data_IF_645725437286
#
_entry.id   IF_645725437286
#
_cell.length_a   1.000
_cell.length_b   1.000
_cell.length_c   1.000
_cell.angle_alpha   90.00
_cell.angle_beta   90.00
_cell.angle_gamma   90.00
#
_symmetry.space_group_name_H-M   'P 1'
#
loop_
_entity.id
_entity.type
_entity.pdbx_description
1 polymer ?
#
# COMPACT_ATOMS: atom_id res chain seq x y z
N UNK A 1 20.19 34.77 100.91
CA UNK A 1 20.22 34.11 99.29
C UNK A 1 19.71 32.59 99.35
N UNK A 2 19.26 31.51 98.75
CA UNK A 2 19.33 30.44 98.43
C UNK A 2 17.85 29.49 98.94
N UNK A 3 16.55 29.78 98.04
CA UNK A 3 15.92 29.26 98.08
C UNK A 3 15.13 28.82 96.24
N UNK A 4 16.12 28.85 96.06
CA UNK A 4 15.95 28.47 94.15
C UNK A 4 15.91 27.03 93.80
N UNK A 5 16.65 26.49 94.55
CA UNK A 5 17.04 24.94 93.91
C UNK A 5 15.68 24.23 94.16
N UNK A 6 14.83 24.85 94.98
CA UNK A 6 13.46 23.46 95.65
C UNK A 6 12.75 23.71 94.48
N UNK A 7 12.23 24.82 94.26
CA UNK A 7 10.97 25.42 93.74
C UNK A 7 11.12 24.93 92.39
N UNK A 8 12.88 24.95 91.88
CA UNK A 8 13.16 25.21 90.19
C UNK A 8 12.48 23.01 90.18
N UNK A 9 13.44 22.15 91.32
CA UNK A 9 12.94 20.78 91.16
C UNK A 9 11.78 20.79 91.03
N UNK A 10 10.94 20.96 91.94
CA UNK A 10 9.33 20.70 92.13
C UNK A 10 8.72 21.36 90.94
N UNK A 11 9.25 22.32 90.08
CA UNK A 11 8.41 22.52 88.77
C UNK A 11 9.13 21.65 87.80
N UNK A 12 10.22 21.55 87.69
CA UNK A 12 10.33 19.96 86.79
C UNK A 12 10.27 18.83 87.09
N UNK A 13 9.58 18.54 87.90
CA UNK A 13 9.20 17.05 88.26
C UNK A 13 7.56 17.15 87.90
N UNK A 14 7.02 18.40 88.65
CA UNK A 14 5.29 18.62 87.81
C UNK A 14 4.98 18.42 86.71
N UNK A 15 6.36 19.49 85.85
CA UNK A 15 6.10 19.57 84.17
C UNK A 15 6.43 18.16 83.54
N UNK A 16 7.56 17.34 83.83
CA UNK A 16 7.96 16.36 83.73
C UNK A 16 6.76 14.75 83.79
N UNK A 17 6.64 14.89 85.02
CA UNK A 17 5.52 13.74 85.58
C UNK A 17 3.89 14.08 84.57
N UNK A 18 3.54 15.27 84.56
CA UNK A 18 2.55 16.18 83.94
C UNK A 18 2.54 16.01 82.56
N UNK A 19 3.61 15.74 82.00
CA UNK A 19 3.85 15.49 80.27
C UNK A 19 3.59 13.68 80.31
N UNK A 20 4.28 13.54 81.06
CA UNK A 20 4.31 11.87 80.92
C UNK A 20 3.28 11.71 81.33
N UNK A 21 2.32 11.76 82.43
CA UNK A 21 0.74 11.35 82.37
C UNK A 21 0.19 11.56 81.55
N UNK A 22 -0.14 13.14 80.87
CA UNK A 22 -0.80 13.43 79.98
C UNK A 22 -0.72 12.78 78.13
N UNK A 23 0.68 12.07 78.34
CA UNK A 23 1.06 11.23 76.82
C UNK A 23 0.64 9.94 76.89
N UNK A 24 0.79 9.31 78.32
CA UNK A 24 0.97 8.07 78.82
C UNK A 24 -0.93 7.81 78.47
N UNK A 25 -1.76 8.73 78.81
CA UNK A 25 -2.99 8.42 79.05
C UNK A 25 -4.05 8.64 77.49
N UNK A 26 -3.52 9.61 77.06
CA UNK A 26 -3.57 9.56 75.31
C UNK A 26 -3.91 8.49 74.21
N UNK A 27 -2.36 7.86 74.81
CA UNK A 27 -1.69 6.67 73.78
C UNK A 27 -2.68 5.70 74.31
N UNK A 28 -2.89 5.07 75.73
CA UNK A 28 -3.83 4.10 75.75
C UNK A 28 -5.18 4.22 75.16
N UNK A 29 -6.09 5.31 75.54
CA UNK A 29 -6.99 5.39 74.88
C UNK A 29 -7.09 5.14 72.98
N UNK A 30 -6.64 5.68 72.47
CA UNK A 30 -6.48 5.45 71.06
C UNK A 30 -5.92 4.11 70.35
N UNK A 31 -5.58 2.84 71.31
CA UNK A 31 -5.92 1.36 71.35
C UNK A 31 -6.64 1.29 71.45
N UNK A 32 -7.99 1.50 72.08
CA UNK A 32 -9.13 0.82 72.66
C UNK A 32 -10.36 1.25 71.32
N UNK A 33 -9.68 2.31 70.66
CA UNK A 33 -10.69 3.24 69.62
C UNK A 33 -10.27 1.91 68.07
N UNK A 34 -9.26 1.82 68.55
CA UNK A 34 -9.08 0.50 66.61
C UNK A 34 -9.62 -0.30 66.88
N UNK A 35 -10.96 -0.59 65.89
CA UNK A 35 -11.60 -1.61 65.56
C UNK A 35 -10.58 -3.08 65.02
N UNK A 36 -11.10 -4.19 64.98
CA UNK A 36 -10.29 -5.42 64.47
C UNK A 36 -10.27 -4.93 63.65
N UNK A 37 -8.69 -5.49 62.53
CA UNK A 37 -8.68 -5.33 61.06
C UNK A 37 -9.90 -6.34 60.26
N UNK A 38 -10.15 -5.43 58.83
CA UNK A 38 -11.83 -5.75 58.38
C UNK A 38 -10.89 -7.42 57.81
N UNK A 39 -11.77 -8.26 57.35
CA UNK A 39 -12.17 -9.82 56.66
C UNK A 39 -10.92 -9.37 55.28
N UNK A 40 -10.27 -10.52 54.73
CA UNK A 40 -9.52 -10.57 53.81
C UNK A 40 -10.59 -10.32 52.66
N UNK A 41 -9.87 -9.12 51.47
CA UNK A 41 -11.34 -9.43 50.71
C UNK A 41 -11.10 -10.66 49.63
N UNK A 42 -12.29 -10.76 48.98
CA UNK A 42 -12.64 -11.78 48.08
C UNK A 42 -11.54 -11.91 47.10
N UNK A 43 -11.26 -13.56 46.55
CA UNK A 43 -10.59 -13.47 45.86
C UNK A 43 -11.06 -13.02 44.07
N UNK A 44 -9.88 -12.40 43.64
CA UNK A 44 -10.53 -12.00 42.37
C UNK A 44 -11.21 -12.82 41.28
N UNK A 45 -11.90 -12.21 40.44
CA UNK A 45 -12.54 -13.24 39.67
C UNK A 45 -11.63 -13.92 38.60
N UNK A 46 -12.06 -15.10 37.90
CA UNK A 46 -11.14 -15.64 36.99
C UNK A 46 -11.08 -14.78 35.95
N UNK A 47 -9.42 -14.63 35.26
CA UNK A 47 -9.53 -14.23 34.15
C UNK A 47 -10.09 -14.34 32.69
N UNK A 48 -10.31 -13.19 31.48
CA UNK A 48 -11.19 -13.84 30.82
C UNK A 48 -10.25 -14.82 29.60
N UNK A 49 -11.58 -15.58 29.06
CA UNK A 49 -11.00 -16.43 28.31
C UNK A 49 -9.98 -15.72 27.54
N UNK A 50 -8.88 -16.32 26.39
CA UNK A 50 -8.32 -15.74 25.34
C UNK A 50 -8.75 -15.88 24.33
N UNK A 51 -8.57 -14.84 23.27
CA UNK A 51 -8.87 -14.80 21.98
C UNK A 51 -8.70 -15.45 21.18
N UNK A 52 -9.53 -15.79 20.16
CA UNK A 52 -9.64 -16.65 19.06
C UNK A 52 -8.42 -16.59 18.19
N UNK A 53 -7.95 -17.53 17.84
CA UNK A 53 -6.60 -17.84 17.08
C UNK A 53 -7.23 -17.01 15.73
N UNK A 54 -5.84 -16.90 15.01
CA UNK A 54 -6.00 -16.40 13.53
C UNK A 54 -6.63 -17.06 12.63
N UNK A 55 -6.97 -16.93 11.68
CA UNK A 55 -7.70 -17.95 10.40
C UNK A 55 -5.62 -18.81 9.75
N UNK A 56 -6.17 -19.43 8.95
CA UNK A 56 -5.18 -20.08 8.16
C UNK A 56 -4.80 -18.74 7.23
N UNK A 57 -3.65 -19.14 6.64
CA UNK A 57 -3.50 -18.53 5.46
C UNK A 57 -4.50 -19.29 4.33
N UNK A 58 -4.72 -18.58 3.20
CA UNK A 58 -4.93 -19.14 1.97
C UNK A 58 -3.80 -20.18 1.06
N UNK A 59 -4.53 -21.37 0.78
CA UNK A 59 -3.34 -22.09 -0.12
C UNK A 59 -2.96 -21.37 -0.98
N UNK A 60 -1.74 -21.60 -1.50
CA UNK A 60 -0.77 -21.54 -2.73
C UNK A 60 -1.91 -21.59 -4.07
N UNK A 61 -1.83 -20.40 -5.07
CA UNK A 61 -2.14 -21.00 -6.23
C UNK A 61 -1.91 -22.68 -6.76
N UNK A 62 -2.91 -22.54 -7.97
CA UNK A 62 -2.12 -24.08 -8.52
C UNK A 62 -1.34 -23.69 -9.39
N UNK A 63 0.09 -25.11 -10.22
CA UNK A 63 0.29 -24.25 -11.17
C UNK A 63 0.18 -24.29 -12.81
N UNK A 64 0.55 -23.08 -13.74
CA UNK A 64 -0.34 -23.03 -14.51
C UNK A 64 0.08 -24.62 -15.22
N UNK A 65 -1.28 -24.81 -16.58
CA UNK A 65 -1.31 -25.89 -17.16
C UNK A 65 -0.37 -26.02 -18.32
N UNK A 66 -0.19 -27.28 -18.50
CA UNK A 66 0.90 -27.47 -19.41
C UNK A 66 1.10 -26.69 -20.66
N UNK A 67 1.58 -26.14 -21.68
CA UNK A 67 1.20 -26.18 -23.04
C UNK A 67 0.66 -26.86 -23.64
N UNK A 68 0.02 -26.53 -24.51
CA UNK A 68 -1.01 -27.71 -25.76
C UNK A 68 -0.05 -28.29 -26.46
N UNK A 69 -0.80 -29.10 -27.20
CA UNK A 69 0.30 -29.76 -28.24
C UNK A 69 0.96 -28.83 -29.30
N UNK A 70 1.60 -28.70 -30.25
CA UNK A 70 1.54 -28.19 -31.76
C UNK A 70 0.69 -28.69 -32.18
N UNK A 71 0.05 -27.74 -33.48
CA UNK A 71 -0.57 -28.34 -34.35
C UNK A 71 -0.40 -28.67 -35.30
N UNK A 72 -1.29 -29.57 -36.22
CA UNK A 72 -1.18 -30.02 -37.15
C UNK A 72 -0.51 -29.46 -38.32
N UNK A 73 0.67 -30.49 -39.12
CA UNK A 73 0.83 -29.41 -40.15
C UNK A 73 -0.35 -28.74 -41.32
N UNK A 74 0.20 -27.84 -41.81
CA UNK A 74 -1.27 -27.27 -43.29
C UNK A 74 -0.74 -28.67 -44.48
N UNK A 75 -2.08 -28.30 -44.95
CA UNK A 75 -2.23 -29.04 -46.06
C UNK A 75 -1.99 -28.55 -47.18
N UNK A 76 -1.17 -29.15 -48.43
CA UNK A 76 -0.33 -28.90 -49.55
C UNK A 76 -1.39 -27.73 -49.87
N UNK A 77 -0.45 -26.61 -50.84
CA UNK A 77 -1.13 -25.67 -51.64
C UNK A 77 -1.80 -26.37 -52.74
N UNK A 78 -3.35 -25.68 -53.35
CA UNK A 78 -3.53 -25.82 -54.84
C UNK A 78 -2.50 -26.15 -55.70
N UNK A 79 -2.56 -26.71 -56.74
CA UNK A 79 -1.41 -26.44 -57.46
C UNK A 79 -2.31 -25.14 -58.57
N UNK A 80 -1.24 -24.64 -58.97
CA UNK A 80 -1.08 -23.04 -59.73
C UNK A 80 -2.09 -23.27 -60.83
N UNK A 81 -2.60 -22.14 -61.20
CA UNK A 81 -3.80 -22.25 -62.27
C UNK A 81 -2.79 -21.63 -63.31
N UNK A 82 -3.17 -22.56 -65.11
CA UNK A 82 -2.01 -22.38 -65.98
C UNK A 82 -2.14 -20.82 -66.43
N UNK A 83 -1.50 -20.04 -66.47
CA UNK A 83 -0.89 -18.83 -67.04
C UNK A 83 -1.94 -18.68 -68.05
N UNK A 84 -2.69 -18.06 -68.40
CA UNK A 84 -3.65 -17.70 -69.97
C UNK A 84 -2.45 -16.48 -70.32
N UNK A 85 -1.62 -16.68 -71.33
CA UNK A 85 -1.39 -15.89 -71.92
C UNK A 85 -2.17 -14.80 -72.18
N UNK A 86 -2.47 -13.76 -71.42
CA UNK A 86 -2.52 -12.58 -71.37
C UNK A 86 -1.77 -11.50 -71.90
N UNK A 87 -1.33 -10.89 -73.25
CA UNK A 87 -0.27 -9.83 -73.44
C UNK A 87 -0.53 -9.03 -72.46
N UNK A 88 0.40 -8.22 -71.52
CA UNK A 88 0.01 -7.33 -70.82
C UNK A 88 0.75 -6.27 -71.52
N UNK A 89 -0.41 -5.07 -72.08
CA UNK A 89 -0.29 -3.55 -72.61
C UNK A 89 0.01 -2.79 -71.62
N UNK A 90 1.33 -2.27 -72.18
CA UNK A 90 2.56 -1.23 -71.06
C UNK A 90 1.81 -0.06 -72.03
N UNK A 91 0.94 1.00 -71.71
CA UNK A 91 0.97 2.37 -71.73
C UNK A 91 -0.28 2.99 -72.41
N UNK A 92 -1.10 3.83 -71.83
CA UNK A 92 -1.90 4.87 -72.08
C UNK A 92 -3.44 4.69 -72.19
N UNK A 93 -3.99 4.08 -72.87
CA UNK A 93 -5.54 3.65 -73.10
C UNK A 93 -6.33 2.60 -72.44
N UNK A 94 -6.07 1.98 -71.34
CA UNK A 94 -6.80 1.74 -70.57
C UNK A 94 -6.21 1.37 -68.93
N UNK A 95 -5.35 2.91 -68.52
CA UNK A 95 -5.28 2.49 -66.90
C UNK A 95 -6.18 2.52 -65.92
N UNK A 96 -6.24 1.50 -65.15
CA UNK A 96 -6.66 1.48 -63.92
C UNK A 96 -6.35 2.47 -62.73
N UNK A 97 -5.44 2.71 -62.82
CA UNK A 97 -4.83 3.81 -61.94
C UNK A 97 -4.95 5.11 -61.87
N UNK A 98 -4.08 5.70 -60.96
CA UNK A 98 -3.78 7.16 -61.34
C UNK A 98 -2.86 7.53 -62.36
N UNK A 99 -3.40 8.19 -63.52
CA UNK A 99 -2.60 9.17 -64.09
C UNK A 99 -1.96 10.20 -64.01
N UNK A 100 -0.84 10.46 -63.81
CA UNK A 100 0.29 11.59 -63.31
C UNK A 100 0.38 12.46 -64.87
N UNK A 101 0.85 13.59 -65.27
CA UNK A 101 1.20 14.03 -65.75
C UNK A 101 2.82 14.48 -65.30
N UNK A 102 3.92 14.10 -66.28
CA UNK A 102 4.66 14.22 -66.25
C UNK A 102 5.71 14.91 -66.85
N UNK A 103 6.35 16.00 -66.77
CA UNK A 103 6.74 16.94 -67.75
C UNK A 103 7.77 16.67 -67.62
N UNK A 104 8.38 16.34 -69.00
CA UNK A 104 9.02 15.59 -69.69
C UNK A 104 10.76 16.98 -70.42
N UNK A 105 9.56 17.88 -70.87
CA UNK A 105 10.59 18.78 -71.37
C UNK A 105 10.39 20.53 -71.11
N UNK A 106 11.02 21.01 -70.65
CA UNK A 106 10.69 22.68 -70.63
C UNK A 106 11.27 23.79 -71.83
N UNK A 107 10.48 24.37 -72.17
CA UNK A 107 11.52 25.48 -73.04
C UNK A 107 10.96 26.82 -73.22
N UNK A 108 11.76 27.64 -72.47
CA UNK A 108 11.22 28.74 -72.67
C UNK A 108 11.57 29.76 -73.78
N UNK A 109 10.20 30.11 -74.33
CA UNK A 109 9.90 30.88 -75.62
C UNK A 109 10.02 32.90 -75.11
N UNK A 110 10.77 33.61 -75.04
CA UNK A 110 10.76 35.11 -74.88
C UNK A 110 10.41 34.71 -72.99
N UNK A 111 9.89 36.04 -72.47
CA UNK A 111 9.76 36.07 -71.21
C UNK A 111 8.20 34.78 -70.36
N UNK A 112 8.26 33.59 -71.39
CA UNK A 112 7.17 32.82 -70.93
C UNK A 112 7.94 31.40 -70.89
N UNK A 113 7.52 30.55 -70.59
CA UNK A 113 7.73 28.88 -70.00
C UNK A 113 7.06 27.90 -70.45
N UNK A 114 7.01 27.32 -71.50
CA UNK A 114 5.84 26.09 -72.16
C UNK A 114 6.84 24.77 -71.12
N UNK A 115 5.72 24.10 -70.91
CA UNK A 115 6.26 22.70 -70.15
C UNK A 115 5.44 21.78 -71.37
N UNK A 116 6.21 21.18 -71.92
CA UNK A 116 5.77 19.21 -72.32
C UNK A 116 5.38 18.57 -71.20
N UNK A 117 3.97 18.07 -71.15
CA UNK A 117 3.55 17.21 -70.54
C UNK A 117 3.58 15.85 -70.80
N UNK A 118 3.84 14.30 -70.53
CA UNK A 118 3.20 13.04 -70.70
C UNK A 118 2.88 12.23 -69.92
N UNK A 119 1.56 11.80 -70.00
CA UNK A 119 0.99 11.15 -68.71
C UNK A 119 1.41 10.01 -68.79
N UNK A 120 1.08 9.44 -67.67
CA UNK A 120 2.38 8.00 -66.69
C UNK A 120 0.62 7.59 -66.10
N UNK A 121 1.06 5.79 -66.15
CA UNK A 121 0.18 5.15 -65.12
C UNK A 121 0.77 4.86 -64.05
N UNK A 122 0.29 5.17 -62.75
CA UNK A 122 0.71 4.97 -61.75
C UNK A 122 -0.59 3.79 -61.17
N UNK A 123 0.13 2.38 -60.91
CA UNK A 123 -0.89 1.64 -60.16
C UNK A 123 -0.25 0.95 -58.96
N UNK A 124 -0.56 1.73 -57.95
CA UNK A 124 -0.47 1.51 -56.96
C UNK A 124 -0.31 0.04 -56.26
#
# INVERSE_FOLDING_TARGET
MGKLPGMLVVCVVAVVCGLLGAVGGVTLLQSQLQGPQGPTGLQGAPGEPGAAGVDGVDGVDGEPGARGPRGAAGKPGKPGKAAADQPVDIGTQNCAGRSVDVVTDVTIRGTKMQLQKQPVCVTG
#
